data_IF_390091386502
#
_entry.id   IF_390091386502
#
_cell.length_a   1.000
_cell.length_b   1.000
_cell.length_c   1.000
_cell.angle_alpha   90.00
_cell.angle_beta   90.00
_cell.angle_gamma   90.00
#
_symmetry.space_group_name_H-M   'P 1'
#
loop_
_entity.id
_entity.type
_entity.pdbx_description
1 polymer ?
#
# COMPACT_ATOMS: atom_id res chain seq x y z
N UNK A 1 -24.59 -13.21 14.83
CA UNK A 1 -23.36 -13.99 15.02
C UNK A 1 -22.06 -12.80 14.18
N UNK A 2 -22.74 -12.49 13.18
CA UNK A 2 -21.62 -11.75 11.94
C UNK A 2 -21.13 -10.14 13.10
N UNK A 3 -21.83 -9.57 13.75
CA UNK A 3 -21.54 -8.16 14.23
C UNK A 3 -20.44 -8.28 15.00
N UNK A 4 -20.03 -9.58 16.20
CA UNK A 4 -19.66 -9.70 16.90
C UNK A 4 -18.36 -10.51 16.87
N UNK A 5 -18.36 -11.41 15.22
CA UNK A 5 -17.15 -11.25 14.66
C UNK A 5 -16.30 -10.39 14.03
N UNK A 6 -16.97 -9.01 13.61
CA UNK A 6 -16.37 -8.09 12.98
C UNK A 6 -16.04 -7.62 14.24
N UNK A 7 -16.63 -7.00 15.11
CA UNK A 7 -15.64 -6.39 16.64
C UNK A 7 -14.81 -7.23 17.34
N UNK A 8 -15.09 -8.55 17.20
CA UNK A 8 -13.43 -9.25 17.68
C UNK A 8 -12.20 -9.39 16.97
N UNK A 9 -12.90 -9.31 15.36
CA UNK A 9 -11.64 -9.34 14.75
C UNK A 9 -11.09 -7.88 14.69
N UNK A 10 -11.48 -7.29 15.03
CA UNK A 10 -11.13 -5.50 14.58
C UNK A 10 -10.38 -5.44 16.34
N UNK A 11 -11.00 -5.99 17.67
CA UNK A 11 -10.32 -6.04 18.39
C UNK A 11 -8.98 -6.39 18.48
N UNK A 12 -8.77 -8.28 17.89
CA UNK A 12 -7.36 -8.69 18.37
C UNK A 12 -6.92 -7.86 16.89
N UNK A 13 -7.24 -7.30 16.20
CA UNK A 13 -6.61 -6.40 14.90
C UNK A 13 -5.64 -4.61 15.78
N UNK A 14 -6.82 -4.24 16.67
CA UNK A 14 -6.17 -3.25 17.43
C UNK A 14 -5.52 -3.32 18.74
N UNK A 15 -4.85 -4.40 19.46
CA UNK A 15 -4.75 -5.33 20.45
C UNK A 15 -3.12 -6.26 20.23
N UNK A 16 -3.11 -6.60 19.08
CA UNK A 16 -1.81 -8.04 18.54
C UNK A 16 -0.76 -6.81 18.25
N UNK A 17 -0.06 -7.82 16.96
CA UNK A 17 1.05 -7.05 16.81
C UNK A 17 0.98 -5.87 15.90
N UNK A 18 -0.42 -5.51 15.29
CA UNK A 18 -1.05 -4.38 14.89
C UNK A 18 -0.97 -3.09 15.92
N UNK A 19 -1.35 -3.42 16.97
CA UNK A 19 -1.23 -2.48 18.03
C UNK A 19 0.56 -1.78 17.80
N UNK A 20 1.63 -2.51 18.44
CA UNK A 20 2.79 -2.05 18.64
C UNK A 20 3.24 -1.61 17.68
N UNK A 21 3.40 -1.83 16.09
CA UNK A 21 3.37 -1.31 14.96
C UNK A 21 2.95 0.28 14.77
N UNK A 22 1.73 0.18 15.03
CA UNK A 22 0.64 1.66 14.96
C UNK A 22 1.56 2.29 15.83
N UNK A 23 1.59 2.11 17.02
CA UNK A 23 2.27 2.91 18.26
C UNK A 23 3.35 3.29 18.48
N UNK A 24 4.64 2.43 17.95
CA UNK A 24 5.64 2.79 17.39
C UNK A 24 5.64 4.06 16.10
N UNK A 25 5.32 3.40 15.67
CA UNK A 25 5.14 4.59 14.09
C UNK A 25 4.49 6.08 14.77
N UNK A 26 3.12 6.10 15.27
CA UNK A 26 3.19 7.36 16.04
C UNK A 26 3.90 8.20 16.82
N UNK A 27 4.33 7.52 17.74
CA UNK A 27 5.08 7.99 18.89
C UNK A 27 6.57 8.52 18.41
N UNK A 28 7.19 7.57 17.12
CA UNK A 28 8.43 8.23 16.42
C UNK A 28 7.81 9.32 15.71
N UNK A 29 6.97 9.65 14.97
CA UNK A 29 6.82 10.19 14.08
C UNK A 29 6.04 11.66 14.83
N UNK A 30 5.60 11.86 16.14
CA UNK A 30 5.50 12.75 17.20
C UNK A 30 6.90 13.10 17.70
N UNK A 31 7.58 12.29 18.02
CA UNK A 31 8.81 12.48 18.57
C UNK A 31 9.79 13.64 17.77
N UNK A 32 9.84 12.95 16.66
CA UNK A 32 10.69 13.61 15.23
C UNK A 32 10.34 14.97 15.27
N UNK A 33 9.06 15.33 15.44
CA UNK A 33 8.03 16.53 15.12
C UNK A 33 8.52 17.77 16.30
N UNK A 34 8.21 16.74 17.43
CA UNK A 34 8.66 17.83 18.76
C UNK A 34 10.14 17.91 18.65
N UNK A 35 10.75 17.66 18.30
CA UNK A 35 12.50 17.09 18.11
C UNK A 35 12.24 18.68 17.43
N UNK A 36 12.17 18.74 15.98
CA UNK A 36 12.39 19.89 14.92
C UNK A 36 11.56 20.87 16.13
N UNK A 37 10.58 21.23 16.49
CA UNK A 37 10.13 22.35 17.24
C UNK A 37 10.95 22.74 18.42
N UNK A 38 11.92 21.21 19.35
CA UNK A 38 12.28 22.19 20.21
C UNK A 38 14.01 22.69 19.92
N UNK A 39 14.71 22.47 18.81
CA UNK A 39 15.79 22.99 18.54
C UNK A 39 15.77 23.66 17.35
N UNK A 40 16.46 24.92 17.16
CA UNK A 40 17.11 25.72 16.24
C UNK A 40 16.90 25.46 14.79
N UNK A 41 15.75 25.19 14.63
CA UNK A 41 15.57 24.64 13.43
C UNK A 41 15.11 26.00 12.35
N UNK A 42 14.38 25.78 10.88
CA UNK A 42 13.97 26.87 10.28
C UNK A 42 12.23 26.92 11.28
N UNK A 43 11.47 25.92 11.71
CA UNK A 43 10.60 25.85 12.10
C UNK A 43 10.43 26.70 13.35
N UNK A 44 11.17 26.21 14.47
CA UNK A 44 11.17 26.86 15.32
C UNK A 44 11.59 28.32 15.27
N UNK A 45 12.53 28.93 14.37
CA UNK A 45 12.84 30.13 14.59
C UNK A 45 11.23 31.10 13.55
N UNK A 46 10.94 30.59 12.89
CA UNK A 46 9.59 30.79 12.12
C UNK A 46 7.88 30.79 13.25
N UNK A 47 8.49 30.47 14.40
CA UNK A 47 7.47 30.12 15.53
C UNK A 47 7.99 31.44 16.61
N UNK A 48 8.72 31.73 16.84
CA UNK A 48 9.56 32.48 17.56
C UNK A 48 9.47 33.98 17.14
N UNK A 49 9.36 33.91 15.89
CA UNK A 49 8.85 35.35 14.93
C UNK A 49 7.60 35.25 14.52
N UNK A 50 6.58 34.30 14.94
CA UNK A 50 5.45 34.76 15.05
C UNK A 50 5.18 34.63 13.50
N UNK A 51 6.06 33.98 12.02
CA UNK A 51 5.79 33.19 11.19
C UNK A 51 4.96 31.72 10.55
N UNK A 52 3.45 31.38 11.32
CA UNK A 52 3.27 30.67 11.68
C UNK A 52 2.67 29.51 10.06
N UNK A 53 2.67 30.39 9.37
CA UNK A 53 2.36 29.24 7.93
C UNK A 53 3.24 28.27 7.86
N UNK A 54 4.37 27.84 7.62
CA UNK A 54 5.20 26.93 7.57
C UNK A 54 4.93 25.75 8.90
N UNK A 55 5.21 26.45 9.94
CA UNK A 55 4.39 25.50 11.15
C UNK A 55 3.79 24.89 10.93
N UNK A 56 2.08 25.44 10.95
CA UNK A 56 0.91 25.42 10.89
C UNK A 56 0.75 24.10 9.70
N UNK A 57 1.50 24.17 8.74
CA UNK A 57 1.61 23.46 6.91
C UNK A 57 2.27 22.32 7.13
N UNK A 58 3.08 22.09 8.35
CA UNK A 58 4.33 21.10 8.50
C UNK A 58 3.48 19.92 9.22
N UNK A 59 2.89 20.42 10.51
CA UNK A 59 1.79 20.09 11.18
C UNK A 59 0.93 19.10 10.88
N UNK A 60 0.15 20.18 10.09
CA UNK A 60 -0.77 19.54 9.09
C UNK A 60 -0.42 18.84 8.00
N UNK A 61 0.43 18.65 7.87
CA UNK A 61 1.00 17.44 6.44
C UNK A 61 1.23 16.10 7.62
N UNK A 62 2.05 16.19 9.11
CA UNK A 62 1.98 15.04 9.24
C UNK A 62 0.97 14.33 9.92
N UNK A 63 -0.15 15.45 10.50
CA UNK A 63 -1.68 14.64 10.74
C UNK A 63 -2.18 14.25 9.76
N UNK A 64 -2.10 14.63 8.63
CA UNK A 64 -2.82 14.04 7.28
C UNK A 64 -2.36 12.67 7.08
N UNK A 65 -0.87 12.39 7.38
CA UNK A 65 0.35 11.11 6.97
C UNK A 65 -0.34 10.24 7.88
N UNK A 66 -0.46 10.06 9.21
CA UNK A 66 -0.85 9.80 10.24
C UNK A 66 -2.00 8.97 10.29
N UNK A 67 -2.90 10.30 9.96
CA UNK A 67 -4.80 9.70 9.70
C UNK A 67 -4.45 8.38 8.42
N UNK A 68 -4.18 8.62 7.60
CA UNK A 68 -3.45 7.96 6.10
C UNK A 68 -2.88 6.85 6.27
N UNK A 69 -1.94 6.40 7.24
CA UNK A 69 -1.51 5.86 7.85
C UNK A 69 -2.31 4.95 8.51
N UNK A 70 -3.26 5.39 9.50
CA UNK A 70 -4.56 4.90 10.20
C UNK A 70 -5.50 3.92 9.53
N UNK A 71 -6.33 5.07 8.10
CA UNK A 71 -6.69 4.21 7.07
C UNK A 71 -6.15 3.56 6.08
N UNK A 72 -5.05 3.61 5.66
CA UNK A 72 -4.33 2.38 5.18
C UNK A 72 -4.30 0.83 6.08
N UNK A 73 -3.99 1.08 7.12
CA UNK A 73 -3.78 -0.01 7.77
C UNK A 73 -4.69 -0.65 8.63
N UNK A 74 -5.83 0.43 8.16
CA UNK A 74 -7.28 -0.81 9.14
C UNK A 74 -8.04 -0.75 8.41
N UNK A 75 -8.28 -0.41 6.49
CA UNK A 75 -9.10 -0.38 5.69
C UNK A 75 -9.16 -1.85 5.00
N UNK A 76 -9.85 -2.15 4.68
CA UNK A 76 -10.09 -3.72 4.21
C UNK A 76 -9.56 -4.04 2.98
N UNK A 77 -8.77 -4.48 2.52
CA UNK A 77 -8.23 -4.65 1.13
C UNK A 77 -8.97 -5.16 0.42
N UNK A 78 -9.97 -5.61 0.61
CA UNK A 78 -10.77 -6.65 -0.67
C UNK A 78 -10.33 -8.07 0.02
N UNK A 79 -10.82 -8.04 1.32
CA UNK A 79 -11.13 -9.44 1.54
C UNK A 79 -12.32 -10.14 1.13
N UNK A 80 -12.16 -11.42 0.62
CA UNK A 80 -13.35 -12.27 -0.38
C UNK A 80 -14.14 -13.01 1.17
N UNK A 81 -15.53 -13.18 1.27
CA UNK A 81 -16.03 -13.65 2.79
C UNK A 81 -16.10 -14.58 1.48
N UNK A 82 -17.31 -15.94 1.84
CA UNK A 82 -17.69 -16.81 1.43
C UNK A 82 -18.72 -16.87 0.80
N UNK A 83 -19.26 -15.94 1.15
CA UNK A 83 -21.34 -15.31 0.45
C UNK A 83 -20.84 -14.50 -0.62
N UNK A 84 -19.72 -13.91 -1.27
CA UNK A 84 -19.29 -12.98 -1.83
C UNK A 84 -19.06 -13.92 -2.92
N UNK A 85 -18.20 -14.99 -2.67
CA UNK A 85 -17.86 -16.13 -3.61
C UNK A 85 -18.92 -16.48 -4.78
N UNK A 86 -19.73 -16.90 -3.98
CA UNK A 86 -20.94 -17.56 -4.30
C UNK A 86 -21.67 -17.05 -5.34
N UNK A 87 -22.57 -15.29 -4.84
CA UNK A 87 -22.64 -14.26 -6.09
C UNK A 87 -21.76 -13.91 -7.17
N UNK A 88 -20.46 -13.94 -6.65
CA UNK A 88 -19.28 -14.08 -7.96
C UNK A 88 -19.61 -14.96 -9.31
N UNK A 89 -19.66 -16.19 -8.78
CA UNK A 89 -20.03 -17.39 -9.76
C UNK A 89 -21.47 -17.24 -9.97
N UNK A 90 -22.28 -16.82 -9.40
CA UNK A 90 -23.96 -16.80 -9.81
C UNK A 90 -24.05 -15.39 -11.28
N UNK A 91 -23.10 -14.61 -10.53
CA UNK A 91 -23.27 -13.03 -12.03
C UNK A 91 -22.11 -13.22 -13.06
N UNK A 92 -21.38 -14.17 -12.59
CA UNK A 92 -19.97 -14.47 -13.46
C UNK A 92 -20.07 -15.77 -14.39
N UNK A 93 -20.96 -16.36 -14.34
CA UNK A 93 -21.47 -17.54 -15.33
C UNK A 93 -23.09 -18.11 -14.78
N UNK A 94 -24.17 -17.65 -16.19
CA UNK A 94 -25.37 -18.60 -15.90
C UNK A 94 -24.65 -20.13 -16.66
N UNK A 95 -25.21 -20.96 -15.94
CA UNK A 95 -25.07 -22.45 -16.33
C UNK A 95 -24.77 -22.45 -17.92
N UNK A 96 -25.65 -21.61 -18.68
CA UNK A 96 -26.16 -21.78 -20.09
C UNK A 96 -24.87 -21.48 -20.86
N UNK A 97 -23.88 -20.58 -20.30
CA UNK A 97 -22.80 -19.76 -20.75
C UNK A 97 -21.40 -20.63 -20.48
N UNK A 98 -21.70 -21.61 -19.99
CA UNK A 98 -20.14 -22.63 -19.57
C UNK A 98 -20.22 -23.98 -20.76
N UNK A 99 -20.99 -23.97 -21.77
CA UNK A 99 -21.34 -24.61 -22.89
C UNK A 99 -21.28 -24.39 -23.89
N UNK A 100 -20.67 -23.14 -23.94
CA UNK A 100 -20.07 -21.95 -25.11
C UNK A 100 -18.61 -21.94 -25.58
N UNK A 101 -18.07 -22.28 -24.24
CA UNK A 101 -16.61 -21.98 -24.10
C UNK A 101 -16.00 -23.13 -24.60
N UNK A 102 -15.23 -22.95 -25.84
CA UNK A 102 -14.26 -24.38 -26.56
C UNK A 102 -14.09 -25.38 -25.50
N UNK A 103 -13.48 -26.40 -25.93
CA UNK A 103 -12.90 -26.89 -25.21
C UNK A 103 -11.97 -26.92 -24.72
N UNK A 104 -10.66 -25.95 -25.25
CA UNK A 104 -9.32 -25.61 -25.02
C UNK A 104 -9.64 -24.23 -23.99
N UNK A 105 -10.47 -23.55 -23.69
CA UNK A 105 -10.58 -22.87 -22.32
C UNK A 105 -11.48 -23.68 -20.86
N UNK A 106 -11.33 -24.83 -20.94
CA UNK A 106 -11.64 -25.73 -19.57
C UNK A 106 -10.28 -25.23 -18.72
N UNK A 107 -9.17 -25.12 -19.43
CA UNK A 107 -7.70 -24.86 -18.67
C UNK A 107 -7.57 -24.09 -17.74
N UNK A 108 -7.99 -22.56 -17.79
CA UNK A 108 -8.28 -22.04 -16.60
C UNK A 108 -9.10 -21.99 -15.34
N UNK A 109 -9.13 -23.12 -14.99
CA UNK A 109 -10.16 -23.61 -13.55
C UNK A 109 -9.57 -22.48 -12.54
N UNK A 110 -10.43 -21.66 -12.27
CA UNK A 110 -10.06 -21.20 -10.24
C UNK A 110 -9.87 -21.81 -9.94
N UNK A 111 -8.75 -21.31 -9.26
CA UNK A 111 -7.95 -21.86 -8.45
C UNK A 111 -8.71 -22.05 -6.70
N UNK A 112 -8.59 -23.41 -6.59
CA UNK A 112 -10.22 -23.10 -4.98
C UNK A 112 -8.89 -22.93 -3.71
N UNK A 113 -9.20 -21.98 -2.99
CA UNK A 113 -8.17 -22.31 -1.92
C UNK A 113 -8.60 -23.08 -0.57
N UNK A 114 -7.69 -24.04 -0.51
CA UNK A 114 -7.55 -24.95 0.48
C UNK A 114 -8.23 -24.42 2.10
N UNK A 115 -7.82 -23.04 2.35
CA UNK A 115 -7.84 -22.63 4.11
C UNK A 115 -9.57 -21.67 4.19
N UNK A 116 -9.91 -20.87 3.02
CA UNK A 116 -10.95 -20.36 3.05
C UNK A 116 -12.18 -21.17 2.00
N UNK A 117 -12.29 -22.15 2.13
CA UNK A 117 -13.02 -23.28 0.97
C UNK A 117 -13.48 -22.47 0.01
N UNK A 118 -13.32 -21.40 -0.68
CA UNK A 118 -13.80 -20.87 -1.44
C UNK A 118 -13.05 -21.06 -2.99
N UNK A 119 -14.02 -20.44 -4.08
CA UNK A 119 -13.15 -20.21 -5.36
C UNK A 119 -12.15 -18.97 -5.21
N UNK A 120 -11.08 -19.13 -6.03
CA UNK A 120 -10.61 -17.40 -5.50
C UNK A 120 -10.50 -17.51 -7.19
N UNK A 121 -10.95 -16.08 -7.24
CA UNK A 121 -11.34 -14.79 -8.23
C UNK A 121 -9.98 -14.65 -8.89
N UNK A 122 -9.59 -14.13 -10.28
CA UNK A 122 -7.90 -14.41 -10.82
C UNK A 122 -7.33 -12.69 -10.05
N UNK A 123 -6.35 -12.99 -9.73
CA UNK A 123 -5.34 -11.75 -9.61
C UNK A 123 -5.51 -12.36 -7.65
N UNK A 124 -6.71 -12.96 -7.25
CA UNK A 124 -6.88 -13.12 -5.32
C UNK A 124 -5.47 -14.03 -4.88
N UNK A 125 -5.61 -14.13 -4.02
CA UNK A 125 -4.27 -15.06 -3.11
C UNK A 125 -4.55 -15.47 -1.52
N UNK A 126 -4.67 -16.08 -1.12
CA UNK A 126 -5.09 -16.23 0.69
C UNK A 126 -3.35 -15.62 1.02
N UNK A 127 -3.70 -14.79 2.19
CA UNK A 127 -2.12 -14.44 3.08
C UNK A 127 -2.80 -14.98 4.06
N UNK A 128 -1.17 -16.04 4.46
CA UNK A 128 -0.63 -16.72 5.48
C UNK A 128 -0.76 -15.88 7.11
N UNK A 129 -0.72 -14.22 6.88
CA UNK A 129 -0.71 -13.42 7.90
C UNK A 129 -2.01 -12.98 8.50
N UNK A 130 -2.69 -12.48 7.27
CA UNK A 130 -4.40 -11.89 7.33
C UNK A 130 -5.23 -13.24 7.53
N UNK A 131 -4.97 -14.52 7.26
CA UNK A 131 -5.58 -16.07 7.09
C UNK A 131 -7.19 -15.64 6.39
N UNK A 132 -6.80 -14.85 5.61
CA UNK A 132 -8.26 -14.29 4.13
C UNK A 132 -7.80 -14.33 2.83
N UNK A 133 -8.44 -14.65 1.83
CA UNK A 133 -8.30 -14.70 0.78
C UNK A 133 -8.42 -12.98 -0.05
N UNK A 134 -7.65 -12.61 -0.53
CA UNK A 134 -7.51 -11.14 -1.29
C UNK A 134 -7.66 -10.61 -2.29
N UNK A 135 -8.40 -9.72 -2.76
CA UNK A 135 -8.82 -9.56 -4.46
C UNK A 135 -7.77 -8.54 -4.55
N UNK A 136 -7.19 -8.88 -5.90
CA UNK A 136 -6.16 -8.31 -7.22
C UNK A 136 -5.05 -7.98 -5.26
N UNK A 137 -4.43 -9.32 -4.94
CA UNK A 137 -3.32 -9.13 -3.95
C UNK A 137 -2.01 -8.81 -4.68
N UNK A 138 -1.53 -7.38 -3.56
CA UNK A 138 -0.02 -7.27 -3.53
C UNK A 138 0.43 -7.62 -3.02
N UNK A 139 0.34 -7.55 -1.73
CA UNK A 139 1.28 -8.05 -0.65
C UNK A 139 0.83 -7.61 0.64
N UNK A 140 1.38 -8.97 1.44
CA UNK A 140 1.41 -8.41 2.95
C UNK A 140 2.18 -7.22 3.56
N UNK A 141 1.81 -6.12 4.31
CA UNK A 141 2.68 -5.20 4.51
C UNK A 141 2.85 -5.39 6.22
N UNK A 142 3.95 -5.84 6.30
CA UNK A 142 4.44 -5.46 7.98
C UNK A 142 4.33 -3.76 8.61
N UNK A 143 4.56 -2.98 8.01
CA UNK A 143 4.58 -1.35 8.07
C UNK A 143 3.68 -1.23 8.59
N UNK A 144 1.93 -1.29 7.97
CA UNK A 144 0.73 -1.37 8.09
C UNK A 144 -0.03 -2.43 9.24
N UNK A 145 0.52 -3.40 9.26
CA UNK A 145 -0.49 -4.97 9.72
C UNK A 145 -1.35 -5.20 9.15
N UNK A 146 -1.74 -4.92 7.85
CA UNK A 146 -2.72 -5.22 7.03
C UNK A 146 -2.19 -5.75 5.21
N UNK A 147 -2.80 -6.41 4.65
CA UNK A 147 -2.70 -6.70 3.36
C UNK A 147 -2.70 -5.02 2.42
N UNK A 148 -2.18 -5.26 1.30
CA UNK A 148 -2.41 -4.36 0.05
C UNK A 148 -3.23 -5.15 -1.23
N UNK A 149 -3.98 -4.93 -1.46
CA UNK A 149 -5.36 -5.29 -2.45
C UNK A 149 -5.91 -4.43 -2.94
N UNK A 150 -6.69 -4.79 -3.36
CA UNK A 150 -7.84 -3.89 -4.52
C UNK A 150 -8.31 -2.87 -3.91
N UNK A 151 -8.70 -2.74 -3.17
CA UNK A 151 -9.73 -1.96 -1.93
C UNK A 151 -8.82 -0.67 -1.90
N UNK A 152 -7.95 -1.00 -1.35
CA UNK A 152 -6.47 -0.38 -0.83
C UNK A 152 -5.45 0.20 -1.37
N UNK A 153 -5.09 -0.47 -2.37
CA UNK A 153 -3.81 -0.16 -2.90
C UNK A 153 -3.64 1.52 -3.56
N UNK A 154 -4.75 2.15 -3.93
CA UNK A 154 -4.26 3.44 -4.27
C UNK A 154 -4.31 4.27 -3.25
N UNK A 155 -4.73 4.24 -1.68
CA UNK A 155 -4.25 5.18 -0.65
C UNK A 155 -2.96 4.56 -0.25
N UNK A 156 -2.58 3.63 -0.02
CA UNK A 156 -1.25 3.12 0.22
C UNK A 156 -0.53 3.85 -0.90
N UNK A 157 -0.63 4.01 -1.65
CA UNK A 157 0.17 5.06 -3.04
C UNK A 157 0.50 6.36 -2.48
N UNK A 158 -1.05 6.94 -1.86
CA UNK A 158 -0.83 7.86 -1.87
C UNK A 158 0.13 8.00 -0.49
N UNK A 159 -0.34 7.20 0.77
CA UNK A 159 0.37 7.14 1.71
C UNK A 159 1.74 7.25 2.14
N UNK A 160 2.44 6.07 0.68
CA UNK A 160 3.91 6.37 0.61
C UNK A 160 4.22 7.94 0.10
N UNK A 161 3.93 8.87 -1.26
CA UNK A 161 4.09 9.82 -1.54
C UNK A 161 4.11 11.19 -0.38
N UNK A 162 2.78 11.10 0.53
CA UNK A 162 2.70 11.92 1.33
C UNK A 162 3.84 11.69 2.62
N UNK A 163 4.17 10.42 2.90
CA UNK A 163 5.30 10.26 3.82
C UNK A 163 6.84 10.49 3.29
N UNK A 164 6.36 10.38 2.21
CA UNK A 164 8.02 10.47 1.32
C UNK A 164 7.96 12.55 1.58
N UNK A 165 6.68 13.07 1.38
CA UNK A 165 6.91 14.32 1.52
C UNK A 165 7.01 14.81 2.67
N UNK A 166 6.94 14.37 3.78
CA UNK A 166 6.98 14.10 5.11
C UNK A 166 8.09 14.15 5.41
N UNK A 167 9.35 13.04 5.29
CA UNK A 167 10.30 12.65 5.52
C UNK A 167 11.14 13.60 4.81
N UNK A 168 11.02 13.91 3.52
CA UNK A 168 11.87 15.53 2.52
C UNK A 168 11.85 16.28 3.71
N UNK A 169 10.29 16.76 3.76
CA UNK A 169 10.59 18.31 4.13
C UNK A 169 10.99 18.21 6.06
N UNK A 170 10.64 16.93 7.06
CA UNK A 170 11.20 16.53 8.35
C UNK A 170 13.02 16.87 7.71
N UNK A 171 13.61 16.60 6.79
CA UNK A 171 15.07 15.83 6.73
C UNK A 171 15.39 17.72 6.39
N UNK A 172 14.74 18.29 5.35
CA UNK A 172 15.26 19.89 5.23
C UNK A 172 15.57 20.47 6.52
N UNK A 173 14.12 20.60 7.22
CA UNK A 173 14.33 21.30 8.55
C UNK A 173 15.30 20.86 9.32
N UNK A 174 15.49 19.58 9.50
CA UNK A 174 16.62 19.16 10.36
C UNK A 174 18.12 19.63 9.97
N UNK A 175 18.14 19.96 8.73
CA UNK A 175 19.52 20.05 8.45
C UNK A 175 19.36 21.53 8.61
N UNK A 176 18.53 22.18 8.44
CA UNK A 176 18.51 23.85 9.01
C UNK A 176 18.93 24.41 10.08
N UNK A 177 18.88 23.54 11.02
CA UNK A 177 19.25 23.38 12.26
C UNK A 177 20.47 23.60 12.71
N UNK A 178 21.19 22.98 11.70
CA UNK A 178 22.68 22.74 11.95
C UNK A 178 23.13 23.57 11.91
N UNK A 179 24.10 24.30 13.12
CA UNK A 179 24.93 25.19 13.14
C UNK A 179 26.72 24.59 13.49
N UNK A 180 27.11 25.78 13.25
CA UNK A 180 28.71 26.10 13.32
C UNK A 180 29.52 26.02 14.81
N UNK A 181 30.29 25.40 14.96
CA UNK A 181 30.25 25.51 16.25
C UNK A 181 32.28 25.21 16.58
N UNK A 182 33.49 25.82 17.26
CA UNK A 182 34.43 26.55 17.11
C UNK A 182 35.61 24.77 17.30
N UNK A 183 34.78 23.66 17.84
CA UNK A 183 35.62 22.59 18.32
C UNK A 183 34.59 21.43 17.77
N UNK A 184 35.35 20.27 17.34
CA UNK A 184 34.34 19.22 17.09
C UNK A 184 33.87 18.66 18.49
N UNK A 185 34.45 18.38 19.43
CA UNK A 185 33.33 18.24 20.20
C UNK A 185 32.13 19.01 20.79
N UNK A 186 32.36 20.30 20.09
CA UNK A 186 31.24 21.30 20.65
C UNK A 186 30.32 21.83 19.88
N UNK A 187 30.78 20.90 18.50
CA UNK A 187 29.73 20.84 16.75
C UNK A 187 28.91 19.65 17.26
N UNK A 188 29.47 18.55 18.21
CA UNK A 188 28.65 16.94 17.87
C UNK A 188 27.76 17.31 19.04
N UNK A 189 28.38 18.07 20.04
CA UNK A 189 26.88 18.39 21.37
C UNK A 189 25.79 18.92 21.06
N UNK A 190 25.92 20.23 20.08
CA UNK A 190 24.98 21.29 19.85
C UNK A 190 23.99 20.05 18.53
N UNK A 191 24.64 19.66 17.70
CA UNK A 191 23.81 19.15 16.28
C UNK A 191 24.41 17.87 16.69
N UNK A 192 24.35 17.20 17.30
CA UNK A 192 24.20 15.47 17.71
C UNK A 192 22.92 15.00 17.77
N UNK A 193 21.65 15.55 18.44
CA UNK A 193 20.13 15.26 17.82
C UNK A 193 20.01 15.19 16.51
N UNK A 194 19.97 16.29 16.01
CA UNK A 194 19.65 16.76 14.31
C UNK A 194 20.30 15.93 13.41
N UNK A 195 21.55 15.31 14.15
CA UNK A 195 22.37 14.53 13.08
C UNK A 195 21.63 13.22 13.49
N UNK A 196 21.00 12.77 14.58
CA UNK A 196 20.58 11.61 14.59
C UNK A 196 19.72 11.55 14.02
N UNK A 197 18.59 12.80 14.07
CA UNK A 197 17.47 13.06 13.14
C UNK A 197 17.55 12.61 11.75
N UNK A 198 18.53 13.29 10.91
CA UNK A 198 18.74 13.06 9.74
C UNK A 198 19.60 11.29 9.24
N UNK A 199 20.32 11.40 10.68
CA UNK A 199 20.47 9.42 10.33
C UNK A 199 19.41 8.97 10.18
N UNK A 200 18.10 9.05 10.58
CA UNK A 200 16.78 8.26 10.90
C UNK A 200 16.05 8.59 9.52
N UNK A 201 15.87 9.85 9.33
CA UNK A 201 15.10 10.29 8.07
C UNK A 201 15.84 10.10 6.85
N UNK A 202 16.86 10.09 6.35
CA UNK A 202 17.58 9.79 5.03
C UNK A 202 17.53 8.41 4.33
N UNK A 203 17.81 7.71 5.61
CA UNK A 203 17.30 5.89 4.98
C UNK A 203 15.93 5.71 4.81
N UNK A 204 15.16 6.48 5.36
CA UNK A 204 13.61 6.36 5.57
C UNK A 204 13.17 6.45 4.34
N UNK A 205 13.22 7.93 3.85
CA UNK A 205 12.74 8.45 2.86
C UNK A 205 12.92 7.82 1.68
N UNK A 206 14.88 7.48 1.51
CA UNK A 206 14.84 6.69 0.08
C UNK A 206 14.44 5.52 0.37
N UNK A 207 14.18 4.63 1.69
CA UNK A 207 13.70 2.77 1.27
C UNK A 207 11.73 3.64 0.56
N UNK A 208 11.44 4.38 1.42
CA UNK A 208 10.13 5.21 0.95
C UNK A 208 9.91 5.41 -0.78
N UNK A 209 11.18 6.12 -0.99
CA UNK A 209 11.35 6.78 -2.82
C UNK A 209 11.27 5.29 -3.34
N UNK A 210 12.24 4.53 -3.23
CA UNK A 210 12.38 3.16 -3.92
C UNK A 210 10.99 2.32 -3.93
N UNK A 211 10.59 2.04 -2.53
CA UNK A 211 9.52 1.71 -2.63
C UNK A 211 7.77 2.46 -3.47
N UNK A 212 7.67 3.27 -3.17
CA UNK A 212 6.91 4.45 -4.64
C UNK A 212 7.32 4.38 -5.62
N UNK A 213 8.61 4.23 -6.21
CA UNK A 213 9.16 5.11 -7.70
C UNK A 213 8.66 2.96 -8.02
N UNK A 214 8.93 1.77 -7.30
CA UNK A 214 8.95 0.54 -7.62
C UNK A 214 7.37 0.22 -7.95
N UNK A 215 6.20 0.53 -6.94
CA UNK A 215 4.95 0.35 -6.83
C UNK A 215 4.36 1.27 -8.38
N UNK A 216 4.53 2.24 -8.48
CA UNK A 216 4.56 3.30 -9.91
C UNK A 216 5.13 2.54 -10.96
N UNK A 217 6.12 2.51 -10.99
CA UNK A 217 6.63 1.03 -11.96
C UNK A 217 5.20 0.02 -12.52
N UNK A 218 4.86 -0.81 -11.28
CA UNK A 218 4.16 -2.17 -11.34
C UNK A 218 2.81 -1.46 -12.13
N UNK A 219 2.25 -0.44 -11.04
CA UNK A 219 0.76 0.18 -11.49
C UNK A 219 1.02 0.41 -13.28
N UNK A 220 2.32 1.28 -14.02
CA UNK A 220 2.37 1.28 -14.91
C UNK A 220 1.96 0.41 -15.96
N UNK A 221 2.46 -1.25 -15.73
CA UNK A 221 2.45 -2.26 -16.14
C UNK A 221 1.16 -2.84 -16.44
N UNK A 222 0.11 -2.80 -15.06
CA UNK A 222 -0.90 -2.99 -14.65
C UNK A 222 -0.58 -4.49 -14.04
N UNK A 223 0.30 -4.45 -13.09
CA UNK A 223 1.18 -5.66 -12.48
C UNK A 223 1.03 -5.39 -11.04
N UNK A 224 0.79 -6.27 -9.84
CA UNK A 224 0.74 -6.39 -8.66
C UNK A 224 2.52 -7.26 -8.68
N UNK A 225 2.75 -6.61 -7.52
CA UNK A 225 4.34 -7.02 -6.64
C UNK A 225 4.26 -8.58 -6.50
N UNK A 226 3.06 -9.04 -6.50
CA UNK A 226 3.10 -10.65 -6.16
C UNK A 226 3.16 -11.35 -7.68
N UNK A 227 2.41 -10.83 -8.75
CA UNK A 227 2.60 -11.40 -9.99
C UNK A 227 3.53 -11.03 -10.80
N UNK A 228 4.52 -10.02 -10.30
CA UNK A 228 5.77 -9.67 -10.43
C UNK A 228 6.78 -10.76 -9.93
N UNK A 229 7.03 -10.59 -8.78
CA UNK A 229 8.35 -11.89 -8.10
C UNK A 229 7.81 -13.04 -7.77
N UNK A 230 6.72 -13.71 -8.10
CA UNK A 230 5.84 -15.09 -7.85
C UNK A 230 5.48 -15.78 -9.34
N UNK A 231 5.57 -14.74 -10.75
CA UNK A 231 4.69 -15.31 -11.53
C UNK A 231 4.69 -16.94 -12.00
N UNK A 232 6.02 -17.34 -12.03
CA UNK A 232 6.36 -18.87 -12.04
C UNK A 232 5.02 -19.52 -11.65
N UNK A 233 4.44 -19.44 -10.11
CA UNK A 233 3.57 -19.98 -9.32
C UNK A 233 2.23 -19.84 -9.64
N UNK A 234 1.53 -18.52 -11.04
CA UNK A 234 0.90 -18.41 -11.10
C UNK A 234 0.07 -19.16 -12.00
N UNK A 235 -1.06 -20.02 -11.84
CA UNK A 235 -1.47 -20.63 -12.90
C UNK A 235 -1.97 -19.79 -14.40
N UNK A 236 -2.87 -18.63 -14.16
CA UNK A 236 -3.53 -18.00 -15.18
C UNK A 236 -2.23 -17.15 -16.22
N UNK A 237 -0.76 -17.10 -15.28
CA UNK A 237 0.50 -16.66 -16.06
C UNK A 237 1.31 -17.51 -17.16
N UNK A 238 1.39 -18.52 -16.42
CA UNK A 238 1.91 -19.76 -17.25
C UNK A 238 1.38 -20.30 -18.25
N UNK A 239 0.35 -19.46 -18.99
CA UNK A 239 -0.30 -19.95 -20.52
C UNK A 239 0.46 -18.53 -21.38
N UNK A 240 1.02 -17.10 -20.38
CA UNK A 240 1.35 -16.23 -21.36
C UNK A 240 2.96 -16.41 -21.52
N UNK A 241 2.91 -15.57 -22.72
CA UNK A 241 4.28 -15.36 -23.21
C UNK A 241 5.46 -15.06 -21.75
N UNK A 242 6.82 -15.22 -21.75
CA UNK A 242 7.64 -14.66 -21.06
C UNK A 242 7.76 -13.18 -20.62
N UNK A 243 7.38 -12.64 -21.61
CA UNK A 243 7.29 -10.92 -21.06
C UNK A 243 5.63 -10.66 -21.59
N UNK A 244 4.58 -10.94 -21.60
CA UNK A 244 3.54 -10.91 -21.93
C UNK A 244 2.85 -10.97 -20.41
N UNK A 245 1.89 -9.42 -20.69
CA UNK A 245 1.00 -9.13 -19.29
C UNK A 245 -0.14 -9.06 -19.80
N UNK A 246 -1.22 -9.81 -19.41
CA UNK A 246 -2.42 -9.84 -20.16
C UNK A 246 -3.93 -8.97 -19.61
N UNK A 247 -3.41 -7.88 -18.41
CA UNK A 247 -3.37 -6.70 -17.96
C UNK A 247 -3.08 -5.33 -18.31
N UNK A 248 -2.01 -5.41 -18.74
CA UNK A 248 -1.48 -4.15 -19.60
C UNK A 248 -2.13 -3.84 -20.87
N UNK A 249 -2.36 -2.52 -20.64
CA UNK A 249 -3.36 -1.82 -21.55
C UNK A 249 -2.34 -0.43 -22.12
N UNK A 250 -1.36 -0.40 -21.80
CA UNK A 250 -0.20 0.70 -21.96
C UNK A 250 -0.62 1.36 -20.66
N UNK A 251 1.08 2.36 -20.55
CA UNK A 251 1.16 2.89 -18.92
C UNK A 251 0.28 3.85 -18.42
N UNK A 252 0.01 4.73 -19.80
CA UNK A 252 -1.51 5.54 -19.83
C UNK A 252 -2.57 5.39 -19.58
N UNK A 253 -3.14 4.56 -20.22
CA UNK A 253 -4.83 3.61 -19.55
C UNK A 253 -4.23 2.93 -17.91
N UNK A 254 -3.17 2.17 -17.89
CA UNK A 254 -3.06 1.46 -16.55
C UNK A 254 -2.93 2.38 -15.54
N UNK A 255 -2.21 3.73 -15.66
CA UNK A 255 -2.71 4.40 -14.54
C UNK A 255 -3.69 4.95 -14.54
N UNK A 256 -4.38 5.62 -15.47
CA UNK A 256 -5.69 6.08 -15.45
C UNK A 256 -7.01 5.33 -14.85
N UNK A 257 -6.93 3.58 -14.99
CA UNK A 257 -7.71 2.86 -14.43
C UNK A 257 -7.48 2.93 -13.43
N UNK A 258 -5.94 2.51 -12.45
CA UNK A 258 -5.89 2.74 -11.22
C UNK A 258 -6.05 3.71 -10.26
N UNK A 259 -5.93 4.97 -10.63
CA UNK A 259 -6.00 6.04 -10.12
C UNK A 259 -7.50 6.82 -10.20
N UNK A 260 -8.17 6.30 -11.27
CA UNK A 260 -9.38 7.21 -11.93
C UNK A 260 -10.79 6.34 -11.57
N UNK A 261 -10.39 5.18 -11.88
CA UNK A 261 -11.74 4.12 -11.99
C UNK A 261 -12.04 3.69 -10.54
N UNK A 262 -13.33 3.90 -10.39
CA UNK A 262 -13.66 3.46 -8.75
C UNK A 262 -14.73 2.00 -9.42
N UNK A 263 -13.99 1.20 -8.26
CA UNK A 263 -15.28 -0.37 -8.10
C UNK A 263 -14.10 -1.65 -8.12
N UNK A 264 -14.56 -2.89 -7.56
CA UNK A 264 -14.12 -3.68 -7.74
C UNK A 264 -14.07 -4.09 -9.31
N UNK A 265 -13.17 -5.21 -10.22
CA UNK A 265 -12.91 -5.33 -11.00
C UNK A 265 -12.97 -6.84 -11.34
N UNK A 266 -13.66 -7.22 -12.38
CA UNK A 266 -13.88 -8.91 -12.92
C UNK A 266 -12.83 -8.84 -13.78
N UNK A 267 -11.44 -9.38 -12.66
CA UNK A 267 -10.41 -9.32 -13.43
C UNK A 267 -10.74 -10.71 -14.40
N UNK A 268 -11.30 -11.69 -14.63
CA UNK A 268 -11.87 -12.72 -15.34
C UNK A 268 -12.06 -12.14 -17.03
N UNK A 269 -13.17 -10.95 -16.85
CA UNK A 269 -13.23 -10.35 -17.86
C UNK A 269 -12.62 -9.47 -18.57
N UNK A 270 -11.56 -9.05 -17.77
CA UNK A 270 -10.59 -8.23 -18.15
C UNK A 270 -9.15 -9.02 -19.13
N UNK A 271 -9.20 -10.23 -18.62
CA UNK A 271 -8.03 -11.19 -19.01
C UNK A 271 -8.56 -11.72 -20.27
N UNK A 272 -10.17 -12.32 -20.71
CA UNK A 272 -10.39 -12.41 -21.68
C UNK A 272 -11.14 -11.32 -22.94
N UNK A 273 -11.05 -10.49 -22.50
CA UNK A 273 -11.25 -9.52 -23.58
C UNK A 273 -10.43 -9.11 -24.66
N UNK A 274 -8.89 -9.61 -24.73
CA UNK A 274 -7.96 -9.11 -25.49
C UNK A 274 -8.46 -10.19 -27.05
N UNK A 275 -8.94 -11.65 -26.50
CA UNK A 275 -9.20 -12.82 -27.31
C UNK A 275 -10.68 -12.35 -28.29
N UNK A 276 -10.90 -11.48 -27.78
CA UNK A 276 -12.53 -10.96 -28.85
C UNK A 276 -12.64 -9.46 -29.59
N UNK A 277 -11.05 -8.87 -30.14
CA UNK A 277 -11.06 -7.30 -30.82
C UNK A 277 -10.59 -8.27 -32.03
N UNK A 278 -11.50 -7.98 -33.26
CA UNK A 278 -11.09 -9.11 -34.64
C UNK A 278 -9.46 -7.71 -34.99
N UNK A 279 -8.39 -8.70 -35.78
CA UNK A 279 -7.66 -8.34 -36.46
C UNK A 279 -8.30 -7.26 -37.63
#
# INVERSE_FOLDING_TARGET
KSIKNTFLTMFKNVFGSGFLVRTAHVVLTWIITLILFLYDTELRKQEETGQLLKPVLFVLLVLVSVLLYFAVSLMDPGFILTEDSDLQFTLGVTEEQQDMIPPSTKSLRQRRCGRCLLQQPMRSKHCQTCQHCVRRYDHHCPWIENCVGERNHRWFLLYLALQLLVLLWGLHVAWTGLGHAPSWSRWLRSNGVLLAVCGLLAPLALVVLLLLGSHLYLVSMNATTWEFMSRHRISYLKHCGADQNPFDRGAARNLWGFFCQWGSVVWEQAYFREDSDPV
#
